data_IF_752126374606
#
_entry.id   IF_752126374606
#
_cell.length_a   1.000
_cell.length_b   1.000
_cell.length_c   1.000
_cell.angle_alpha   90.00
_cell.angle_beta   90.00
_cell.angle_gamma   90.00
#
_symmetry.space_group_name_H-M   'P 1'
#
loop_
_entity.id
_entity.type
_entity.pdbx_description
1 polymer ?
#
# COMPACT_ATOMS: atom_id res chain seq x y z
N UNK A 1 79.51 5.15 -35.84
CA UNK A 1 78.88 6.36 -36.34
C UNK A 1 77.31 5.72 -36.66
N UNK A 2 76.71 5.93 -35.10
CA UNK A 2 75.93 7.18 -34.51
C UNK A 2 74.46 7.31 -35.01
N UNK A 3 73.91 6.95 -33.64
CA UNK A 3 73.31 7.33 -32.50
C UNK A 3 71.87 7.90 -32.87
N UNK A 4 71.10 7.95 -31.66
CA UNK A 4 69.86 8.98 -31.67
C UNK A 4 68.63 8.35 -32.70
N UNK A 5 67.40 8.64 -31.66
CA UNK A 5 66.44 8.65 -30.30
C UNK A 5 65.20 8.92 -31.17
N UNK A 6 64.02 8.23 -30.29
CA UNK A 6 62.51 8.55 -30.27
C UNK A 6 61.52 7.86 -29.95
N UNK A 7 61.53 8.71 -28.49
CA UNK A 7 60.92 8.05 -27.38
C UNK A 7 59.43 8.99 -27.25
N UNK A 8 58.39 8.30 -27.25
CA UNK A 8 56.82 8.94 -26.79
C UNK A 8 55.93 7.81 -26.23
N UNK A 9 56.29 7.89 -24.86
CA UNK A 9 55.10 7.16 -24.09
C UNK A 9 53.88 8.19 -23.32
N UNK A 10 53.32 8.63 -23.94
CA UNK A 10 52.60 9.45 -23.38
C UNK A 10 52.09 8.47 -21.95
N UNK A 11 51.99 8.89 -20.84
CA UNK A 11 50.76 8.84 -19.66
C UNK A 11 49.87 9.62 -19.90
N UNK A 12 48.99 8.64 -19.56
CA UNK A 12 47.50 9.57 -19.10
C UNK A 12 47.54 9.45 -17.55
N UNK A 13 47.70 10.77 -16.78
CA UNK A 13 47.69 10.86 -15.38
C UNK A 13 46.30 11.32 -15.57
N UNK A 14 45.02 10.48 -15.25
CA UNK A 14 43.83 10.43 -14.86
C UNK A 14 43.69 11.08 -13.01
N UNK A 15 43.45 12.56 -12.91
CA UNK A 15 43.27 13.01 -12.16
C UNK A 15 41.78 12.75 -11.48
N UNK A 16 41.88 11.99 -10.07
CA UNK A 16 40.59 12.02 -9.42
C UNK A 16 40.37 13.48 -8.37
N UNK A 17 39.30 14.37 -9.49
CA UNK A 17 38.77 15.29 -8.88
C UNK A 17 38.53 14.48 -7.16
N UNK A 18 38.23 15.01 -6.69
CA UNK A 18 37.75 14.70 -5.02
C UNK A 18 36.22 15.92 -4.97
N UNK A 19 35.42 15.33 -5.35
CA UNK A 19 33.76 15.80 -5.16
C UNK A 19 33.75 16.65 -3.82
N UNK A 20 33.39 18.36 -3.95
CA UNK A 20 32.95 18.81 -2.53
C UNK A 20 32.41 17.97 -1.98
N UNK A 21 32.82 18.40 -0.16
CA UNK A 21 31.52 17.79 0.68
C UNK A 21 30.89 18.44 0.64
N UNK A 22 29.30 18.32 0.85
CA UNK A 22 28.23 18.81 1.32
C UNK A 22 28.61 19.98 2.19
N UNK A 23 27.66 20.78 1.83
CA UNK A 23 27.61 22.09 3.23
C UNK A 23 26.53 21.16 4.46
N UNK A 24 27.42 22.01 5.71
CA UNK A 24 26.39 21.92 6.80
C UNK A 24 24.95 22.05 6.63
N UNK A 25 24.09 20.97 7.46
CA UNK A 25 22.37 21.20 7.27
C UNK A 25 22.49 22.87 8.21
N UNK A 26 20.98 23.02 7.61
CA UNK A 26 20.63 24.66 8.48
C UNK A 26 20.46 23.94 9.91
N UNK A 27 20.65 24.40 11.02
CA UNK A 27 19.83 24.81 12.21
C UNK A 27 18.90 24.48 12.73
N UNK A 28 18.03 23.48 12.96
CA UNK A 28 16.96 23.32 13.41
C UNK A 28 15.99 24.69 14.33
N UNK A 29 15.04 25.19 14.13
CA UNK A 29 14.75 26.20 14.97
C UNK A 29 13.95 25.39 16.59
N UNK A 30 14.49 26.15 17.93
CA UNK A 30 14.13 25.46 18.93
C UNK A 30 12.50 25.65 19.07
N UNK A 31 11.55 24.57 19.64
CA UNK A 31 10.44 24.77 19.49
C UNK A 31 9.87 25.78 20.96
N UNK A 32 9.26 27.28 20.36
CA UNK A 32 9.04 27.99 21.62
C UNK A 32 7.63 27.43 22.42
N UNK A 33 7.67 26.76 23.47
CA UNK A 33 6.51 26.39 24.18
C UNK A 33 5.77 27.99 24.65
N UNK A 34 4.72 27.81 24.41
CA UNK A 34 3.60 28.21 24.32
C UNK A 34 2.02 27.57 25.23
N UNK A 35 2.47 27.42 26.81
CA UNK A 35 1.30 27.70 27.20
C UNK A 35 -0.22 27.94 26.58
N UNK A 36 -0.96 27.44 26.51
CA UNK A 36 -2.34 28.31 26.45
C UNK A 36 -3.13 26.82 27.00
N UNK A 37 -3.68 26.82 28.04
CA UNK A 37 -4.63 26.47 28.42
C UNK A 37 -5.95 26.76 28.56
N UNK A 38 -6.57 25.79 27.68
CA UNK A 38 -8.09 26.07 28.01
C UNK A 38 -9.19 24.62 28.24
N UNK A 39 -9.29 24.39 29.67
CA UNK A 39 -10.16 23.24 30.10
C UNK A 39 -11.58 24.04 30.04
N UNK A 40 -12.05 23.24 28.78
CA UNK A 40 -13.61 23.61 28.78
C UNK A 40 -14.32 22.07 28.86
N UNK A 41 -14.76 21.83 29.94
CA UNK A 41 -15.98 21.38 30.26
C UNK A 41 -15.99 19.53 30.14
N UNK A 42 -15.30 19.11 31.17
CA UNK A 42 -15.06 17.86 31.51
C UNK A 42 -16.87 17.32 31.79
N UNK A 43 -17.96 17.65 30.75
CA UNK A 43 -18.97 16.81 30.99
C UNK A 43 -19.23 15.35 31.67
N UNK A 44 -18.94 14.68 32.38
CA UNK A 44 -19.32 13.50 32.98
C UNK A 44 -19.63 12.58 31.82
N UNK A 45 -18.86 12.06 31.84
CA UNK A 45 -19.23 10.88 30.40
C UNK A 45 -19.19 9.56 31.76
N UNK A 46 -20.68 9.74 31.53
CA UNK A 46 -21.76 8.28 32.04
C UNK A 46 -21.06 6.91 31.30
N UNK A 47 -20.85 6.06 32.56
CA UNK A 47 -19.91 4.72 31.63
C UNK A 47 -21.23 4.04 30.73
N UNK A 48 -20.38 4.16 29.23
CA UNK A 48 -21.38 3.61 27.29
C UNK A 48 -21.83 2.72 28.04
N UNK A 49 -23.44 2.79 28.91
CA UNK A 49 -24.43 1.70 28.74
C UNK A 49 -24.36 0.55 27.79
N UNK A 50 -24.42 -0.63 28.15
CA UNK A 50 -24.15 -1.58 26.79
C UNK A 50 -25.93 -1.15 26.37
N UNK A 51 -25.19 -0.38 24.90
CA UNK A 51 -26.06 -0.43 23.44
C UNK A 51 -26.08 -1.77 23.40
N UNK A 52 -27.58 -2.60 22.62
CA UNK A 52 -27.91 -4.06 22.22
C UNK A 52 -26.83 -3.46 21.19
N UNK A 53 -26.52 -5.35 20.25
CA UNK A 53 -25.96 -4.75 19.25
C UNK A 53 -26.25 -3.96 18.12
N UNK A 54 -25.56 -2.96 17.71
CA UNK A 54 -26.03 -2.11 16.92
C UNK A 54 -26.07 -2.98 15.57
N UNK A 55 -27.74 -1.77 14.62
CA UNK A 55 -27.34 -2.33 12.97
C UNK A 55 -26.17 -2.98 12.27
N UNK A 56 -25.34 -2.58 13.17
CA UNK A 56 -23.88 -3.04 12.25
C UNK A 56 -23.44 -4.58 12.86
N UNK A 57 -23.41 -4.47 14.26
CA UNK A 57 -22.91 -5.80 14.92
C UNK A 57 -24.20 -7.02 14.17
N UNK A 58 -25.27 -6.68 14.29
CA UNK A 58 -26.19 -7.78 13.56
C UNK A 58 -25.86 -8.26 12.48
N UNK A 59 -25.22 -7.26 11.44
CA UNK A 59 -24.80 -7.65 9.87
C UNK A 59 -23.66 -8.21 9.97
N UNK A 60 -22.32 -8.07 10.44
CA UNK A 60 -21.35 -8.32 10.66
C UNK A 60 -21.02 -9.99 11.16
N UNK A 61 -22.45 -10.56 12.27
CA UNK A 61 -22.92 -11.61 13.04
C UNK A 61 -23.42 -12.48 11.89
N UNK A 62 -24.28 -12.07 10.93
CA UNK A 62 -24.74 -12.69 9.98
C UNK A 62 -23.99 -12.78 8.81
N UNK A 63 -22.86 -12.01 8.54
CA UNK A 63 -21.61 -12.64 7.57
C UNK A 63 -20.93 -13.38 8.10
N UNK A 64 -20.28 -13.26 9.84
CA UNK A 64 -19.62 -14.15 10.05
C UNK A 64 -20.29 -15.70 9.95
N UNK A 65 -21.60 -15.90 10.25
CA UNK A 65 -22.53 -16.81 10.18
C UNK A 65 -22.38 -17.20 8.92
N UNK A 66 -22.72 -16.85 7.86
CA UNK A 66 -23.51 -16.94 6.26
C UNK A 66 -22.07 -17.19 5.69
N UNK A 67 -20.79 -16.56 5.69
CA UNK A 67 -19.73 -16.96 4.95
C UNK A 67 -18.29 -16.80 5.56
N UNK A 68 -18.26 -16.16 6.84
CA UNK A 68 -16.68 -16.25 7.48
C UNK A 68 -16.57 -17.37 8.53
N UNK A 69 -16.94 -18.33 8.59
CA UNK A 69 -17.33 -19.21 9.54
C UNK A 69 -15.68 -19.97 10.19
N UNK A 70 -14.82 -20.02 8.92
CA UNK A 70 -13.41 -20.24 9.22
C UNK A 70 -12.33 -19.23 9.37
N UNK A 71 -12.75 -17.75 9.33
CA UNK A 71 -11.82 -16.77 9.58
C UNK A 71 -12.92 -15.61 9.66
N UNK A 72 -13.73 -15.66 10.89
CA UNK A 72 -14.37 -14.32 11.34
C UNK A 72 -13.94 -13.25 10.92
N UNK A 73 -14.81 -11.91 11.09
CA UNK A 73 -14.51 -10.34 11.14
C UNK A 73 -14.06 -9.90 12.68
N UNK A 74 -12.89 -9.92 12.95
CA UNK A 74 -12.40 -9.80 14.28
C UNK A 74 -12.88 -8.67 15.17
N UNK A 75 -12.77 -8.41 16.23
CA UNK A 75 -13.12 -7.43 16.83
C UNK A 75 -12.67 -6.08 16.54
N UNK A 76 -10.78 -5.94 16.64
CA UNK A 76 -10.20 -4.78 15.94
C UNK A 76 -11.22 -4.54 14.47
N UNK A 77 -11.58 -4.83 13.25
CA UNK A 77 -12.51 -4.60 12.34
C UNK A 77 -13.51 -4.35 12.64
N UNK A 78 -14.45 -5.18 13.41
CA UNK A 78 -15.24 -4.34 14.26
C UNK A 78 -15.81 -2.95 14.74
N UNK A 79 -14.61 -2.54 15.23
CA UNK A 79 -14.11 -1.14 16.08
C UNK A 79 -13.53 -0.46 15.16
N UNK A 80 -13.14 -0.87 13.86
CA UNK A 80 -12.02 -0.32 13.03
C UNK A 80 -14.11 0.27 12.30
N UNK A 81 -14.74 -0.40 11.71
CA UNK A 81 -16.10 -0.02 11.15
C UNK A 81 -17.24 0.92 11.55
N UNK A 82 -16.86 0.75 13.43
CA UNK A 82 -18.34 1.78 14.31
C UNK A 82 -17.60 2.85 14.21
N UNK A 83 -16.25 3.15 14.00
CA UNK A 83 -15.44 4.58 13.92
C UNK A 83 -16.38 5.38 12.58
N UNK A 84 -16.84 4.84 11.81
CA UNK A 84 -17.34 5.02 10.19
C UNK A 84 -18.84 5.87 10.80
N UNK A 85 -19.32 6.77 9.72
CA UNK A 85 -20.95 6.87 9.52
C UNK A 85 -21.68 5.48 9.02
N UNK A 86 -22.79 5.34 9.60
CA UNK A 86 -23.35 3.77 9.40
C UNK A 86 -23.67 3.59 8.40
N UNK A 87 -23.95 4.62 7.12
CA UNK A 87 -24.34 4.53 5.86
C UNK A 87 -22.84 4.33 5.05
N UNK A 88 -21.91 4.64 5.24
CA UNK A 88 -20.42 3.57 5.12
C UNK A 88 -20.07 2.84 5.14
N UNK A 89 -20.25 2.59 7.14
CA UNK A 89 -20.25 1.46 6.86
C UNK A 89 -20.89 0.20 6.56
N UNK A 90 -21.86 -0.01 6.58
CA UNK A 90 -23.12 -0.30 4.99
C UNK A 90 -22.56 -0.71 4.17
N UNK A 91 -22.11 0.19 3.53
CA UNK A 91 -21.55 0.07 1.87
C UNK A 91 -20.22 -0.88 2.06
N UNK A 92 -19.55 -0.82 3.17
CA UNK A 92 -18.39 -1.88 2.82
C UNK A 92 -18.97 -2.91 3.28
N UNK A 93 -19.66 -3.47 3.83
CA UNK A 93 -20.20 -4.32 4.53
C UNK A 93 -21.07 -5.09 3.71
N UNK A 94 -21.46 -4.88 2.54
CA UNK A 94 -22.00 -4.88 1.53
C UNK A 94 -21.23 -5.31 -0.20
N UNK A 95 -20.41 -4.50 -0.02
CA UNK A 95 -19.10 -4.61 -0.97
C UNK A 95 -18.16 -6.03 -0.38
N UNK A 96 -17.97 -5.99 1.00
CA UNK A 96 -17.89 -7.58 1.61
C UNK A 96 -18.22 -8.82 1.31
N UNK A 97 -20.14 -8.58 1.39
CA UNK A 97 -20.33 -9.59 1.02
C UNK A 97 -20.23 -10.09 -0.43
N UNK A 98 -20.20 -9.32 -1.14
CA UNK A 98 -20.25 -9.45 -2.51
C UNK A 98 -19.49 -10.13 -3.25
N UNK A 99 -18.32 -10.02 -2.65
CA UNK A 99 -16.86 -10.64 -2.38
C UNK A 99 -16.71 -11.75 -1.47
N UNK A 100 -17.52 -11.93 -0.70
CA UNK A 100 -17.11 -13.34 0.29
C UNK A 100 -16.80 -14.12 -0.40
N UNK A 101 -17.40 -14.92 -1.76
CA UNK A 101 -16.93 -16.19 -1.37
C UNK A 101 -15.20 -15.91 -2.37
N UNK A 102 -14.70 -15.18 -2.59
CA UNK A 102 -13.17 -14.83 -2.91
C UNK A 102 -12.30 -14.53 -1.80
N UNK A 103 -13.09 -13.90 -1.06
CA UNK A 103 -11.92 -13.12 0.35
C UNK A 103 -12.07 -13.98 1.24
N UNK A 104 -10.58 -14.80 1.35
CA UNK A 104 -9.50 -15.56 2.68
C UNK A 104 -9.60 -14.64 3.97
N UNK A 105 -9.22 -13.24 3.90
CA UNK A 105 -9.37 -12.22 5.21
C UNK A 105 -9.91 -11.60 5.33
N UNK A 106 -11.07 -11.61 5.91
CA UNK A 106 -12.16 -10.52 5.74
C UNK A 106 -12.25 -9.60 6.57
N UNK A 107 -11.23 -9.73 7.78
CA UNK A 107 -10.83 -8.81 8.79
C UNK A 107 -10.01 -7.45 8.10
N UNK A 108 -9.01 -8.24 7.44
CA UNK A 108 -7.65 -7.34 6.54
C UNK A 108 -9.02 -6.75 5.33
N UNK A 109 -9.64 -6.83 4.58
CA UNK A 109 -10.58 -6.23 3.64
C UNK A 109 -11.09 -4.86 4.14
N UNK A 110 -11.47 -5.55 5.73
CA UNK A 110 -12.51 -4.29 6.84
C UNK A 110 -11.70 -3.36 7.02
N UNK A 111 -10.45 -3.70 7.19
CA UNK A 111 -9.84 -2.76 7.77
C UNK A 111 -9.19 -2.07 6.89
N UNK A 112 -8.78 -2.32 5.51
CA UNK A 112 -8.31 -1.72 4.54
C UNK A 112 -9.40 -0.81 4.03
N UNK A 113 -10.42 -1.23 3.77
CA UNK A 113 -11.83 -0.27 3.12
C UNK A 113 -12.01 1.07 4.20
N UNK A 114 -11.94 0.70 5.66
CA UNK A 114 -12.01 1.69 6.65
C UNK A 114 -11.01 2.93 6.40
N UNK A 115 -9.84 2.23 6.16
CA UNK A 115 -8.69 3.12 6.61
C UNK A 115 -8.92 4.09 5.44
N UNK A 116 -9.37 3.27 3.68
CA UNK A 116 -9.62 4.80 2.82
C UNK A 116 -10.74 5.66 2.52
N UNK A 117 -11.56 5.10 3.45
CA UNK A 117 -12.93 6.07 4.13
C UNK A 117 -12.27 6.87 4.92
N UNK A 118 -11.73 6.68 5.81
CA UNK A 118 -11.29 7.58 6.57
C UNK A 118 -9.84 8.44 6.24
N UNK A 119 -9.35 8.33 5.13
CA UNK A 119 -7.98 8.61 4.86
C UNK A 119 -8.81 10.18 3.88
N UNK A 120 -7.82 10.98 4.78
CA UNK A 120 -8.01 12.24 3.71
C UNK A 120 -7.32 11.62 1.96
N UNK A 121 -8.55 12.88 0.78
CA UNK A 121 -8.35 12.89 -0.30
C UNK A 121 -6.63 13.03 -0.87
N UNK A 122 -5.75 14.01 -0.19
CA UNK A 122 -4.19 14.07 -0.35
C UNK A 122 -3.93 13.07 0.18
N UNK A 123 -3.99 12.16 1.26
CA UNK A 123 -3.03 10.66 1.62
C UNK A 123 -3.62 9.73 0.85
N UNK A 124 -4.34 9.55 0.20
CA UNK A 124 -4.91 8.66 -0.78
C UNK A 124 -3.97 8.87 -2.34
N UNK A 125 -3.57 10.48 -2.39
CA UNK A 125 -3.10 10.23 -3.87
C UNK A 125 -1.74 10.32 -3.58
N UNK A 126 -1.14 10.57 -2.23
CA UNK A 126 0.47 10.81 -1.99
C UNK A 126 0.72 8.89 -1.83
N UNK A 127 -0.24 8.46 -1.57
CA UNK A 127 -0.33 6.30 -1.46
C UNK A 127 0.08 5.98 -2.88
N UNK A 128 -0.72 6.47 -3.95
CA UNK A 128 -0.97 6.27 -5.34
C UNK A 128 0.14 6.72 -5.98
N UNK A 129 0.48 8.00 -5.11
CA UNK A 129 1.72 8.56 -6.31
C UNK A 129 3.65 7.55 -5.85
N UNK A 130 3.14 7.19 -4.36
CA UNK A 130 4.33 6.14 -4.19
C UNK A 130 4.46 5.14 -4.64
N UNK A 131 2.91 4.40 -5.15
CA UNK A 131 3.23 2.94 -5.75
C UNK A 131 3.57 2.73 -7.03
N UNK A 132 3.12 4.09 -8.08
CA UNK A 132 3.15 4.83 -9.08
C UNK A 132 4.93 4.32 -9.31
N UNK A 133 5.41 5.22 -8.51
CA UNK A 133 6.74 5.62 -8.57
C UNK A 133 7.63 4.73 -8.25
N UNK A 134 7.25 3.45 -7.55
CA UNK A 134 7.75 2.55 -7.63
C UNK A 134 7.68 1.39 -8.78
N UNK A 135 6.98 1.54 -8.82
CA UNK A 135 6.60 0.57 -10.12
C UNK A 135 7.68 1.12 -11.50
N UNK A 136 7.50 2.22 -11.53
CA UNK A 136 8.18 3.36 -12.64
C UNK A 136 9.89 2.44 -12.27
N UNK A 137 10.28 2.92 -11.17
CA UNK A 137 11.79 2.10 -11.13
C UNK A 137 11.56 0.96 -11.34
N UNK A 138 11.19 0.24 -10.66
CA UNK A 138 11.10 -1.56 -11.13
C UNK A 138 11.14 -1.46 -12.93
N UNK A 139 10.21 -1.14 -13.45
CA UNK A 139 10.32 -0.85 -14.84
C UNK A 139 11.79 -0.75 -15.22
N UNK A 140 12.57 0.36 -14.71
CA UNK A 140 13.97 0.58 -15.09
C UNK A 140 14.67 0.36 -14.77
N UNK A 141 14.69 -0.57 -14.03
CA UNK A 141 15.89 -1.28 -13.41
C UNK A 141 16.29 -2.68 -13.28
N UNK A 142 14.63 -3.16 -13.09
CA UNK A 142 14.09 -4.92 -12.41
C UNK A 142 13.86 -5.78 -14.04
N UNK A 143 12.83 -5.08 -14.37
CA UNK A 143 11.81 -5.68 -15.50
C UNK A 143 11.81 -5.00 -17.01
N UNK A 144 13.36 -4.67 -17.35
CA UNK A 144 13.46 -3.67 -18.30
C UNK A 144 13.05 -3.92 -19.77
N UNK A 145 13.01 -5.61 -19.58
CA UNK A 145 12.76 -6.81 -20.58
C UNK A 145 11.22 -6.96 -20.70
N UNK A 146 10.22 -6.54 -19.21
CA UNK A 146 9.31 -7.13 -19.22
C UNK A 146 8.49 -6.16 -18.04
N UNK A 147 8.27 -4.84 -18.73
CA UNK A 147 7.84 -3.64 -17.60
C UNK A 147 6.39 -3.95 -17.00
N UNK A 148 5.94 -3.75 -16.01
CA UNK A 148 4.60 -3.54 -15.43
C UNK A 148 4.08 -2.99 -16.15
N UNK A 149 2.72 -3.50 -16.21
CA UNK A 149 1.66 -2.20 -17.02
C UNK A 149 1.05 -1.66 -16.22
N UNK A 150 0.14 -0.36 -16.72
CA UNK A 150 -0.65 -0.05 -15.84
C UNK A 150 -2.20 -0.83 -15.36
N UNK A 151 -2.40 -1.45 -16.15
CA UNK A 151 -3.52 -2.63 -14.98
C UNK A 151 -3.18 -2.94 -13.80
N UNK A 152 -1.86 -3.61 -14.04
CA UNK A 152 -1.22 -4.49 -12.66
C UNK A 152 -0.72 -3.06 -11.64
N UNK A 153 -0.53 -1.54 -12.06
CA UNK A 153 -0.41 -0.62 -11.43
C UNK A 153 -1.27 -0.22 -10.40
N UNK A 154 -3.00 0.22 -11.73
CA UNK A 154 -3.50 -0.12 -11.02
C UNK A 154 -4.78 -1.33 -9.76
N UNK A 155 -4.25 -2.01 -9.49
CA UNK A 155 -4.60 -3.08 -8.90
C UNK A 155 -3.65 -3.09 -7.72
N UNK A 156 -2.55 -2.65 -8.01
CA UNK A 156 -1.71 -2.12 -6.79
C UNK A 156 -2.42 -1.17 -5.68
N UNK A 157 -2.62 -0.22 -6.85
CA UNK A 157 -3.32 1.04 -5.84
C UNK A 157 -4.45 0.86 -5.20
N UNK A 158 -5.38 -0.25 -6.00
CA UNK A 158 -6.79 -0.41 -5.16
C UNK A 158 -6.64 -1.50 -4.11
N UNK A 159 -5.32 -1.82 -3.87
CA UNK A 159 -4.81 -2.82 -2.89
C UNK A 159 -4.88 -1.72 -1.96
N UNK A 160 -3.59 -0.70 -2.18
CA UNK A 160 -3.44 0.23 -0.76
C UNK A 160 -2.05 0.21 -0.72
N UNK A 161 -0.75 0.93 -0.42
CA UNK A 161 0.33 1.43 -0.53
C UNK A 161 1.05 0.06 0.70
N UNK A 162 0.58 -0.50 1.69
CA UNK A 162 1.57 -1.40 2.56
C UNK A 162 1.55 -2.67 1.60
N UNK A 163 0.51 -3.30 1.65
CA UNK A 163 0.79 -4.32 0.57
C UNK A 163 0.95 -4.45 -0.90
N UNK A 164 0.99 -3.21 -1.43
CA UNK A 164 1.19 -2.89 -2.75
C UNK A 164 2.68 -3.08 -2.46
N UNK A 165 3.61 -2.61 -1.64
CA UNK A 165 5.20 -2.40 -1.40
C UNK A 165 5.10 -3.84 -0.88
N UNK A 166 4.44 -4.62 -0.16
CA UNK A 166 4.77 -6.15 -0.17
C UNK A 166 4.89 -6.88 -0.92
N UNK A 167 4.15 -6.87 -2.56
CA UNK A 167 4.25 -6.94 -3.55
C UNK A 167 5.23 -7.19 -4.11
N UNK A 168 6.02 -5.85 -4.40
CA UNK A 168 6.61 -5.30 -5.06
C UNK A 168 8.06 -5.57 -4.67
N UNK A 169 8.24 -5.77 -3.04
CA UNK A 169 9.25 -6.81 -2.93
C UNK A 169 9.47 -8.00 -3.04
N UNK A 170 8.25 -8.87 -2.77
CA UNK A 170 8.39 -10.28 -3.46
C UNK A 170 9.03 -10.58 -4.77
N UNK A 171 8.18 -9.68 -5.55
CA UNK A 171 8.50 -9.36 -7.28
C UNK A 171 9.67 -9.12 -7.31
N UNK A 172 10.65 -8.09 -6.77
CA UNK A 172 12.12 -7.70 -6.88
C UNK A 172 12.69 -9.20 -6.31
N UNK A 173 12.70 -9.73 -5.17
CA UNK A 173 13.33 -10.39 -5.19
C UNK A 173 13.30 -11.81 -5.91
N UNK A 174 12.32 -12.15 -6.78
CA UNK A 174 12.16 -13.08 -7.49
C UNK A 174 12.44 -12.94 -8.95
N UNK A 175 12.78 -11.97 -9.29
CA UNK A 175 12.97 -11.22 -10.67
C UNK A 175 13.65 -11.98 -11.70
N UNK A 176 14.63 -12.92 -11.11
CA UNK A 176 15.56 -13.40 -12.09
C UNK A 176 14.99 -14.49 -12.64
N UNK A 177 14.23 -14.75 -11.90
CA UNK A 177 12.68 -16.24 -12.22
C UNK A 177 11.46 -15.77 -12.84
N UNK A 178 11.30 -14.72 -12.91
CA UNK A 178 9.81 -13.65 -13.34
C UNK A 178 9.99 -13.53 -14.80
N UNK A 179 9.50 -14.21 -15.69
CA UNK A 179 8.98 -13.91 -16.64
C UNK A 179 7.88 -12.77 -17.11
N UNK A 180 7.16 -12.57 -16.25
CA UNK A 180 5.64 -11.80 -16.20
C UNK A 180 5.60 -11.25 -14.70
N UNK A 181 6.09 -9.77 -14.56
CA UNK A 181 5.86 -9.71 -13.43
C UNK A 181 4.05 -8.99 -13.12
N UNK A 182 3.88 -8.18 -14.63
CA UNK A 182 2.11 -8.02 -14.60
C UNK A 182 1.22 -9.19 -14.14
N UNK A 183 1.66 -10.11 -14.61
CA UNK A 183 0.53 -11.77 -14.57
C UNK A 183 0.49 -11.74 -13.03
N UNK A 184 1.82 -11.87 -12.54
CA UNK A 184 1.83 -11.86 -11.05
C UNK A 184 1.27 -11.04 -9.99
N UNK A 185 1.64 -9.81 -10.27
CA UNK A 185 0.62 -8.84 -9.67
C UNK A 185 -0.62 -8.71 -9.72
N UNK A 186 -1.16 -8.74 -11.02
CA UNK A 186 -2.60 -9.21 -11.09
C UNK A 186 -3.41 -10.12 -10.04
N UNK A 187 -2.82 -11.24 -10.38
CA UNK A 187 -2.75 -12.61 -10.08
C UNK A 187 -3.32 -12.59 -8.02
N UNK A 188 -2.07 -11.62 -7.77
CA UNK A 188 -2.13 -11.98 -6.76
C UNK A 188 -2.85 -10.83 -5.58
N UNK A 189 -2.81 -9.56 -6.77
CA UNK A 189 -4.66 -8.62 -6.07
C UNK A 189 -5.72 -9.49 -6.43
N UNK A 190 -6.07 -10.45 -7.12
CA UNK A 190 -7.07 -10.98 -7.59
C UNK A 190 -7.45 -11.89 -6.26
N UNK A 191 -5.76 -12.95 -6.32
CA UNK A 191 -6.26 -13.83 -4.51
C UNK A 191 -6.14 -12.60 -3.12
N UNK A 192 -5.97 -11.61 -3.41
CA UNK A 192 -6.47 -10.40 -2.20
C UNK A 192 -7.57 -10.10 -2.23
N UNK A 193 -8.53 -10.60 -3.13
CA UNK A 193 -10.38 -9.51 -3.49
C UNK A 193 -9.97 -8.45 -4.25
N UNK A 194 -9.06 -8.12 -4.62
CA UNK A 194 -8.87 -6.82 -5.86
C UNK A 194 -8.97 -7.06 -7.16
N UNK A 195 -10.05 -7.05 -7.71
CA UNK A 195 -9.78 -7.06 -9.20
C UNK A 195 -9.69 -6.06 -10.08
N UNK A 196 -8.59 -6.01 -10.54
CA UNK A 196 -8.58 -4.92 -11.60
C UNK A 196 -9.67 -4.77 -12.80
N UNK A 197 -10.04 -3.49 -12.92
CA UNK A 197 -10.84 -3.26 -14.18
C UNK A 197 -11.08 -3.80 -15.41
N UNK A 198 -11.10 -4.78 -15.90
CA UNK A 198 -11.54 -5.24 -17.14
C UNK A 198 -10.50 -6.94 -17.28
N UNK A 199 -10.75 -7.35 -15.85
CA UNK A 199 -10.31 -8.74 -15.97
C UNK A 199 -11.56 -9.28 -15.82
N UNK A 200 -12.02 -9.70 -16.81
CA UNK A 200 -13.65 -10.33 -17.01
C UNK A 200 -12.89 -11.65 -17.35
N UNK A 201 -13.22 -13.07 -16.56
CA UNK A 201 -13.74 -14.04 -16.59
C UNK A 201 -12.49 -15.30 -17.82
N UNK A 202 -11.55 -14.80 -17.79
CA UNK A 202 -10.75 -15.93 -17.95
C UNK A 202 -10.59 -17.14 -17.21
N UNK A 203 -11.89 -17.94 -17.28
CA UNK A 203 -11.65 -19.27 -16.47
C UNK A 203 -10.81 -20.44 -17.52
N UNK A 204 -9.51 -20.31 -17.73
CA UNK A 204 -8.57 -21.88 -17.95
C UNK A 204 -9.04 -23.15 -17.05
N UNK A 205 -10.08 -23.49 -17.68
CA UNK A 205 -10.50 -25.21 -17.22
C UNK A 205 -8.99 -25.94 -17.02
N UNK A 206 -9.00 -26.32 -15.71
CA UNK A 206 -8.43 -27.74 -15.44
C UNK A 206 -9.18 -28.72 -15.42
#
# INVERSE_FOLDING_TARGET
>A
RGAARGALRGAIVGGLAALPAPPPAPKAPKPKSAARSNVVGAAASAPPQPRGPGRLDKRVDFLNAKFFKSSPIDADARAAIASLDPGRALEILKDLESKAPDIKKPSGYVQVAVRRELAAPDQVEQDNAKIHKRALWLNGRVFQANPIDDDAIGAMMGMGVMRAMELFKEVEEKADKMRNPSGYLKTAAVREGFKPPGSEGGGAAR
#
